data_IF_255596837843
#
_entry.id   IF_255596837843
#
_cell.length_a   1.000
_cell.length_b   1.000
_cell.length_c   1.000
_cell.angle_alpha   90.00
_cell.angle_beta   90.00
_cell.angle_gamma   90.00
#
_symmetry.space_group_name_H-M   'P 1'
#
loop_
_entity.id
_entity.type
_entity.pdbx_description
1 polymer ?
#
# COMPACT_ATOMS: atom_id res chain seq x y z
N UNK A 1 -16.40 5.44 -2.59
CA UNK A 1 -16.27 4.48 -4.46
C UNK A 1 -17.13 5.25 -5.55
N UNK A 2 -16.53 5.83 -6.25
CA UNK A 2 -17.11 6.35 -7.87
C UNK A 2 -16.60 5.72 -8.53
N UNK A 3 -17.71 4.94 -9.24
CA UNK A 3 -18.09 4.54 -10.61
C UNK A 3 -17.66 5.26 -11.83
N UNK A 4 -16.76 5.06 -12.54
CA UNK A 4 -16.50 5.67 -13.90
C UNK A 4 -16.97 5.18 -14.95
N UNK A 5 -17.74 5.35 -16.22
CA UNK A 5 -18.13 4.32 -17.13
C UNK A 5 -16.82 3.57 -18.34
N UNK A 6 -15.56 4.08 -17.70
CA UNK A 6 -14.66 2.94 -17.81
C UNK A 6 -14.05 1.82 -16.84
N UNK A 7 -14.11 0.34 -17.04
CA UNK A 7 -14.27 -0.50 -15.59
C UNK A 7 -12.59 0.31 -15.28
N UNK A 8 -12.78 1.31 -14.65
CA UNK A 8 -11.22 1.22 -13.56
C UNK A 8 -11.63 2.00 -11.76
N UNK A 9 -11.29 1.08 -11.00
CA UNK A 9 -11.62 1.22 -9.53
C UNK A 9 -10.55 2.86 -9.47
N UNK A 10 -10.59 4.01 -9.04
CA UNK A 10 -10.07 4.97 -8.46
C UNK A 10 -9.88 4.31 -6.86
N UNK A 11 -8.36 4.13 -6.88
CA UNK A 11 -7.86 3.34 -5.28
C UNK A 11 -7.00 4.14 -4.98
N UNK A 12 -7.23 4.70 -3.28
CA UNK A 12 -6.46 5.41 -2.68
C UNK A 12 -5.25 4.71 -2.46
N UNK A 13 -3.97 5.23 -3.09
CA UNK A 13 -2.50 5.24 -2.99
C UNK A 13 -1.44 6.21 -1.94
N UNK A 14 -0.26 5.51 -1.40
CA UNK A 14 0.42 6.34 -0.90
C UNK A 14 1.56 6.02 -1.21
N UNK A 15 2.97 6.62 -1.28
CA UNK A 15 3.78 6.29 -1.44
C UNK A 15 4.51 5.28 -0.36
N UNK A 16 5.79 4.68 -0.67
CA UNK A 16 6.51 3.95 0.43
C UNK A 16 6.79 4.55 1.72
N UNK A 17 7.48 5.87 1.14
CA UNK A 17 7.98 6.52 2.52
C UNK A 17 6.51 7.24 3.39
N UNK A 18 5.46 7.28 3.18
CA UNK A 18 4.12 7.87 3.35
C UNK A 18 3.67 6.79 4.35
N UNK A 19 3.95 5.30 3.29
CA UNK A 19 3.10 3.74 4.39
C UNK A 19 4.17 3.76 5.60
N UNK A 20 5.29 3.70 5.58
CA UNK A 20 6.47 3.97 6.11
C UNK A 20 5.98 4.47 7.27
N UNK A 21 5.58 5.58 7.29
CA UNK A 21 5.38 6.84 8.17
C UNK A 21 4.36 6.43 8.82
N UNK A 22 3.26 5.83 8.55
CA UNK A 22 1.35 5.39 8.65
C UNK A 22 2.26 4.56 9.56
N UNK A 23 2.61 3.72 9.68
CA UNK A 23 2.42 2.13 10.71
C UNK A 23 4.34 2.35 11.14
N UNK A 24 4.60 3.09 11.63
CA UNK A 24 6.06 3.39 12.71
C UNK A 24 7.06 2.83 12.03
N UNK A 25 7.37 2.18 10.57
CA UNK A 25 8.79 1.63 10.02
C UNK A 25 9.61 1.68 9.39
N UNK A 26 10.92 1.42 9.30
CA UNK A 26 11.09 1.77 8.01
C UNK A 26 11.11 1.54 6.79
N UNK A 27 11.48 2.24 5.44
CA UNK A 27 11.25 1.98 4.35
C UNK A 27 11.23 0.31 3.90
N UNK A 28 12.32 -0.29 4.29
CA UNK A 28 12.96 -1.88 3.57
C UNK A 28 11.55 -2.67 4.39
N UNK A 29 10.97 -2.45 5.15
CA UNK A 29 9.58 -3.46 5.96
C UNK A 29 8.57 -3.13 4.77
N UNK A 30 8.16 -2.09 4.56
CA UNK A 30 7.41 -1.74 3.25
C UNK A 30 7.80 -2.99 2.50
N UNK A 31 9.01 -2.49 1.95
CA UNK A 31 9.52 -3.73 0.53
C UNK A 31 9.20 -4.90 0.96
N UNK A 32 9.25 -5.46 2.00
CA UNK A 32 9.43 -6.54 3.08
C UNK A 32 7.88 -7.31 2.84
N UNK A 33 6.65 -6.43 3.19
CA UNK A 33 5.77 -6.66 3.09
C UNK A 33 4.62 -6.63 1.16
N UNK A 34 5.41 -5.84 0.95
CA UNK A 34 5.08 -6.24 -0.46
C UNK A 34 5.70 -7.46 -1.33
N UNK A 35 6.98 -7.49 -0.86
CA UNK A 35 7.76 -8.89 -1.11
C UNK A 35 6.94 -10.46 -0.91
N UNK A 36 6.72 -10.23 0.27
CA UNK A 36 5.60 -11.61 0.97
C UNK A 36 4.06 -10.88 0.81
N UNK A 37 4.08 -10.25 0.02
CA UNK A 37 2.37 -10.34 -0.45
C UNK A 37 1.40 -9.82 0.81
N UNK A 38 1.43 -9.77 1.94
CA UNK A 38 1.08 -8.74 2.54
C UNK A 38 0.60 -7.20 2.59
N UNK A 39 1.04 -6.61 1.74
CA UNK A 39 -0.01 -5.69 1.67
C UNK A 39 0.38 -5.34 -0.37
N UNK A 40 -0.78 -4.47 -0.66
CA UNK A 40 -0.59 -4.28 -2.11
C UNK A 40 0.08 -3.25 -2.49
N UNK A 41 0.53 -3.39 -3.75
CA UNK A 41 1.04 -2.47 -4.69
C UNK A 41 1.33 -2.45 -5.82
N UNK A 42 1.66 -1.11 -6.56
CA UNK A 42 1.60 -0.93 -7.95
C UNK A 42 2.94 -0.09 -8.29
N UNK A 43 3.25 -0.39 -9.65
CA UNK A 43 4.31 0.40 -9.88
C UNK A 43 3.90 0.95 -10.83
N UNK A 44 4.01 2.06 -11.37
CA UNK A 44 3.63 3.57 -12.05
C UNK A 44 4.76 4.11 -12.37
N UNK A 45 4.93 5.24 -13.08
CA UNK A 45 6.52 5.80 -13.53
C UNK A 45 7.47 5.23 -12.87
N UNK A 46 8.11 4.07 -12.44
CA UNK A 46 9.08 3.99 -11.89
C UNK A 46 8.80 4.25 -10.01
N UNK A 47 7.71 4.60 -9.49
CA UNK A 47 7.20 4.62 -8.57
C UNK A 47 6.65 3.55 -7.68
N UNK A 48 6.67 3.49 -6.67
CA UNK A 48 6.16 2.64 -5.93
C UNK A 48 4.52 2.93 -5.16
N UNK A 49 3.36 2.48 -5.54
CA UNK A 49 2.45 3.17 -4.69
C UNK A 49 1.97 2.23 -4.01
N UNK A 50 1.62 2.28 -3.05
CA UNK A 50 0.85 1.31 -2.07
C UNK A 50 -0.53 1.43 -1.67
N UNK A 51 -1.19 0.58 -2.45
CA UNK A 51 -2.71 0.74 -1.84
C UNK A 51 -3.20 0.81 -0.38
N UNK A 52 -3.70 1.64 0.08
CA UNK A 52 -3.55 2.29 1.31
C UNK A 52 -5.19 1.15 2.09
N UNK A 53 -5.72 0.78 1.32
CA UNK A 53 -6.27 0.25 2.37
C UNK A 53 -5.95 -1.42 2.52
N UNK A 54 -5.12 -2.01 1.65
CA UNK A 54 -4.17 -3.34 1.90
C UNK A 54 -3.57 -2.70 3.22
N UNK A 55 -2.65 -2.03 3.21
CA UNK A 55 -1.78 -1.15 4.53
C UNK A 55 -2.29 -1.18 5.95
N UNK A 56 -3.76 -0.60 5.88
CA UNK A 56 -4.71 0.14 7.39
C UNK A 56 -5.11 -1.94 7.66
N UNK A 57 -5.81 -2.44 6.41
CA UNK A 57 -6.11 -3.89 7.03
C UNK A 57 -4.56 -4.59 7.38
N UNK A 58 -3.73 -4.53 7.06
CA UNK A 58 -2.15 -5.47 7.68
C UNK A 58 -2.22 -4.43 8.96
N UNK A 59 -1.77 -3.34 9.04
CA UNK A 59 -1.60 -2.61 10.33
C UNK A 59 -2.48 -2.99 11.51
N UNK A 60 -3.98 -3.07 11.04
CA UNK A 60 -5.10 -3.34 12.23
C UNK A 60 -5.18 -4.80 12.45
N UNK A 61 -4.55 -5.59 11.54
CA UNK A 61 -4.29 -7.03 12.20
C UNK A 61 -4.03 -7.12 12.99
N UNK A 62 -3.02 -6.18 13.87
CA UNK A 62 -1.50 -6.40 14.95
C UNK A 62 -0.78 -7.49 14.20
N UNK A 63 -0.73 -7.92 12.86
CA UNK A 63 0.54 -8.48 12.91
C UNK A 63 1.56 -7.60 12.55
N UNK A 64 2.87 -8.48 13.27
CA UNK A 64 4.26 -7.05 12.94
C UNK A 64 4.94 -8.19 12.28
N UNK A 65 5.70 -6.79 11.50
CA UNK A 65 6.91 -6.86 10.39
C UNK A 65 8.13 -7.40 11.04
#
# INVERSE_FOLDING_TARGET
MTINSNRYIEVPVMTVADAARFIGVGKKVIYQLIEFDEIRAVREHGKVLIDRSSLEAFHSSGKRP
#
